data_IF_648642025175
#
_entry.id   IF_648642025175
#
_cell.length_a   1.000
_cell.length_b   1.000
_cell.length_c   1.000
_cell.angle_alpha   90.00
_cell.angle_beta   90.00
_cell.angle_gamma   90.00
#
_symmetry.space_group_name_H-M   'P 1'
#
loop_
_entity.id
_entity.type
_entity.pdbx_description
1 polymer ?
#
# COMPACT_ATOMS: atom_id res chain seq x y z
N UNK A 1 11.70 14.90 1.25
CA UNK A 1 12.53 14.24 1.28
C UNK A 1 11.30 13.02 1.98
N UNK A 2 11.60 11.53 1.50
CA UNK A 2 11.38 10.47 2.01
C UNK A 2 11.69 10.30 3.34
N UNK A 3 10.49 9.91 4.38
CA UNK A 3 11.16 9.54 5.70
C UNK A 3 11.99 8.36 5.40
N UNK A 4 13.15 7.42 6.31
CA UNK A 4 13.72 6.34 6.37
C UNK A 4 13.09 5.47 6.15
N UNK A 5 11.73 5.56 6.73
CA UNK A 5 11.16 4.27 6.97
C UNK A 5 10.61 3.77 6.08
N UNK A 6 9.74 5.42 5.61
CA UNK A 6 9.25 4.70 3.98
C UNK A 6 9.86 4.32 2.68
N UNK A 7 11.30 5.25 2.55
CA UNK A 7 12.33 4.76 1.92
C UNK A 7 12.87 3.11 2.25
N UNK A 8 12.89 2.49 2.97
CA UNK A 8 13.49 1.23 3.31
C UNK A 8 11.77 0.28 3.22
N UNK A 9 10.67 0.68 3.44
CA UNK A 9 9.75 0.03 2.77
C UNK A 9 9.47 -0.25 1.72
N UNK A 10 10.02 1.14 0.95
CA UNK A 10 10.17 0.71 -1.43
C UNK A 10 11.27 0.25 -1.33
N UNK A 11 12.04 0.20 -0.80
CA UNK A 11 13.83 -0.57 -1.16
C UNK A 11 12.74 -2.18 -1.03
N UNK A 12 12.65 -2.66 0.30
CA UNK A 12 12.30 -3.75 0.60
C UNK A 12 11.21 -4.66 -0.10
N UNK A 13 10.28 -3.56 -1.12
CA UNK A 13 9.16 -3.90 -1.88
C UNK A 13 10.30 -4.42 -3.35
N UNK A 14 10.35 -3.25 -3.48
CA UNK A 14 11.70 -3.59 -5.13
C UNK A 14 12.76 -4.70 -4.98
N UNK A 15 13.11 -5.04 -3.74
CA UNK A 15 14.26 -6.20 -3.85
C UNK A 15 13.53 -7.50 -3.18
N UNK A 16 12.36 -7.79 -2.50
CA UNK A 16 12.02 -9.09 -2.51
C UNK A 16 11.17 -9.41 -3.45
N UNK A 17 10.61 -8.19 -4.21
CA UNK A 17 9.03 -8.71 -5.14
C UNK A 17 8.17 -9.01 -4.73
N UNK A 18 7.57 -10.39 -5.12
CA UNK A 18 6.47 -11.34 -4.26
C UNK A 18 6.82 -11.62 -3.10
N UNK A 19 7.62 -12.01 -2.81
CA UNK A 19 8.36 -12.28 -1.59
C UNK A 19 7.93 -11.30 -0.53
N UNK A 20 7.77 -10.25 -0.95
CA UNK A 20 7.70 -8.99 -0.27
C UNK A 20 5.70 -8.65 0.14
N UNK A 21 4.87 -9.42 -0.10
CA UNK A 21 3.95 -9.58 -0.45
C UNK A 21 3.06 -9.90 0.35
N UNK A 22 3.51 -9.70 2.22
CA UNK A 22 2.89 -9.88 3.31
C UNK A 22 2.48 -9.38 4.47
N UNK A 23 2.84 -8.01 3.59
CA UNK A 23 2.08 -6.70 4.84
C UNK A 23 0.55 -6.84 4.62
N UNK A 24 -0.09 -5.73 4.98
CA UNK A 24 -1.64 -5.28 5.19
C UNK A 24 -2.18 -4.80 3.92
N UNK A 25 -1.38 -4.99 2.99
CA UNK A 25 -2.28 -4.38 1.37
C UNK A 25 -2.24 -6.00 1.03
N UNK A 26 -1.07 -6.97 0.89
CA UNK A 26 -1.20 -8.09 0.29
C UNK A 26 -2.47 -9.00 1.33
N UNK A 27 -3.14 -8.77 2.03
CA UNK A 27 -4.06 -9.19 3.12
C UNK A 27 -4.94 -8.88 2.89
N UNK A 28 -5.02 -7.87 2.27
CA UNK A 28 -6.54 -7.12 2.06
C UNK A 28 -7.24 -6.32 3.37
N UNK A 29 -6.20 -6.16 3.91
CA UNK A 29 -7.02 -5.39 4.99
C UNK A 29 -6.95 -3.61 5.22
N UNK A 30 -7.92 -3.41 4.40
CA UNK A 30 -8.31 -1.99 4.20
C UNK A 30 -8.90 -1.04 5.55
N UNK A 31 -8.77 -1.59 6.53
CA UNK A 31 -8.85 -0.70 7.71
C UNK A 31 -7.35 -0.27 8.50
N UNK A 32 -6.45 -1.38 7.91
CA UNK A 32 -5.22 -0.80 8.44
C UNK A 32 -4.23 -0.22 7.32
N UNK A 33 -4.58 -0.15 6.32
CA UNK A 33 -4.56 0.72 5.20
C UNK A 33 -4.97 2.25 5.32
N UNK A 34 -6.07 2.00 5.88
CA UNK A 34 -6.95 3.38 5.63
C UNK A 34 -6.30 3.96 7.27
N UNK A 35 -5.52 3.71 7.89
CA UNK A 35 -5.41 3.82 9.10
C UNK A 35 -4.00 4.74 8.96
N UNK A 36 -3.19 3.88 8.21
CA UNK A 36 -1.91 3.92 7.25
C UNK A 36 -1.71 5.68 6.73
N UNK A 37 -2.82 5.55 5.77
CA UNK A 37 -3.30 6.90 5.10
C UNK A 37 -3.74 8.25 6.14
N UNK A 38 -4.26 7.77 6.95
CA UNK A 38 -4.85 9.10 7.63
C UNK A 38 -3.87 9.05 8.78
N UNK A 39 -2.67 8.35 9.00
CA UNK A 39 -1.53 8.68 9.51
C UNK A 39 -0.65 9.45 8.96
N UNK A 40 -0.46 9.08 7.51
CA UNK A 40 0.67 9.45 6.77
C UNK A 40 0.06 11.07 5.86
N UNK A 41 -1.24 11.66 6.17
CA UNK A 41 -1.83 12.68 5.63
C UNK A 41 -1.62 13.48 6.64
N UNK A 42 -1.60 13.29 8.35
CA UNK A 42 -1.19 14.70 9.46
C UNK A 42 0.47 14.41 9.74
N UNK A 43 0.89 13.42 8.90
CA UNK A 43 2.81 13.44 9.82
C UNK A 43 3.63 13.36 8.18
N UNK A 44 3.36 13.14 7.50
CA UNK A 44 4.19 13.34 6.28
C UNK A 44 3.15 13.64 4.51
N UNK A 45 2.40 14.32 4.49
CA UNK A 45 1.24 14.18 3.47
C UNK A 45 2.32 14.12 1.83
N UNK A 46 3.45 14.63 1.94
CA UNK A 46 4.27 14.36 1.35
C UNK A 46 4.80 13.48 0.60
N UNK A 47 4.27 12.16 1.64
CA UNK A 47 4.65 10.95 1.37
C UNK A 47 3.36 10.10 0.69
N UNK A 48 2.08 10.64 0.85
CA UNK A 48 0.50 10.18 0.79
C UNK A 48 0.95 9.25 -0.89
N UNK A 49 1.57 10.31 -1.65
CA UNK A 49 1.20 9.97 -3.19
C UNK A 49 1.94 8.45 -3.16
N UNK A 50 3.21 8.78 -2.56
CA UNK A 50 4.11 7.89 -2.94
C UNK A 50 3.59 5.81 -2.20
N UNK A 51 3.47 6.17 -1.51
CA UNK A 51 2.54 5.04 -0.31
C UNK A 51 1.36 4.45 -1.24
N UNK A 52 0.71 5.55 -1.79
CA UNK A 52 -0.59 5.28 -2.39
C UNK A 52 -0.34 4.26 -3.83
N UNK A 53 0.70 5.13 -4.46
CA UNK A 53 1.31 4.22 -6.13
C UNK A 53 1.82 2.95 -5.43
N UNK A 54 2.96 2.59 -4.32
CA UNK A 54 3.24 1.59 -3.99
C UNK A 54 2.20 0.38 -3.45
N UNK A 55 1.28 0.93 -2.68
CA UNK A 55 0.71 0.15 -2.16
C UNK A 55 -0.82 -0.41 -3.61
N UNK A 56 -1.18 0.53 -4.42
CA UNK A 56 -1.39 -0.20 -5.68
C UNK A 56 -0.98 -0.81 -6.86
N UNK A 57 0.55 -0.87 -6.80
CA UNK A 57 1.53 -1.91 -7.30
C UNK A 57 1.37 -3.43 -6.50
N UNK A 58 1.41 -3.39 -4.94
CA UNK A 58 1.28 -4.29 -4.17
C UNK A 58 0.18 -5.16 -4.42
N UNK A 59 -0.88 -4.07 -4.31
CA UNK A 59 -2.37 -4.61 -4.55
C UNK A 59 -2.56 -6.07 -5.99
N UNK A 60 -2.36 -4.99 -7.41
CA UNK A 60 -2.10 -5.60 -8.45
C UNK A 60 -1.07 -6.82 -8.50
N UNK A 61 -0.19 -7.28 -7.95
CA UNK A 61 0.32 -7.89 -8.02
C UNK A 61 0.53 -9.17 -6.85
N UNK A 62 -0.26 -9.08 -5.57
CA UNK A 62 -0.74 -9.88 -5.13
C UNK A 62 -2.15 -10.48 -5.41
N UNK A 63 -3.04 -9.64 -6.39
CA UNK A 63 -3.85 -10.08 -7.12
C UNK A 63 -3.77 -11.38 -8.04
N UNK A 64 -2.98 -10.42 -8.58
CA UNK A 64 -2.30 -11.67 -10.27
C UNK A 64 -1.58 -13.01 -9.09
N UNK A 65 -1.06 -13.37 -8.34
CA UNK A 65 -0.23 -14.08 -7.78
C UNK A 65 -1.20 -14.77 -7.19
N UNK A 66 -2.59 -14.65 -6.48
CA UNK A 66 -3.79 -15.44 -6.28
C UNK A 66 -4.17 -15.00 -4.50
N UNK A 67 -3.20 -14.24 -4.40
CA UNK A 67 -2.75 -14.27 -2.72
C UNK A 67 -3.66 -12.97 -2.47
N UNK A 68 -4.63 -12.22 -2.91
CA UNK A 68 -5.97 -11.29 -2.67
C UNK A 68 -6.77 -11.74 -3.51
N UNK A 69 -8.09 -11.80 -3.30
CA UNK A 69 -9.06 -11.70 -3.35
C UNK A 69 -10.12 -10.66 -4.12
N UNK A 70 -10.47 -10.56 -5.43
CA UNK A 70 -10.71 -9.60 -6.30
C UNK A 70 -11.71 -8.69 -5.14
N UNK A 71 -12.62 -9.22 -4.63
CA UNK A 71 -13.02 -8.14 -3.72
C UNK A 71 -12.10 -7.49 -2.51
N UNK A 72 -11.47 -8.22 -2.10
CA UNK A 72 -10.53 -7.42 -1.05
C UNK A 72 -9.62 -6.31 -2.02
N UNK A 73 -9.23 -6.56 -3.32
CA UNK A 73 -8.42 -5.93 -4.24
C UNK A 73 -9.80 -4.49 -4.00
N UNK A 74 -10.86 -4.37 -4.86
CA UNK A 74 -11.96 -3.69 -5.39
C UNK A 74 -12.04 -2.67 -3.61
N UNK A 75 -12.23 -3.12 -2.31
CA UNK A 75 -12.02 -2.76 -1.18
C UNK A 75 -10.60 -1.66 -1.47
N UNK A 76 -9.21 -2.20 -0.61
CA UNK A 76 -7.95 -1.23 -1.34
C UNK A 76 -8.11 -0.70 -2.36
N UNK A 77 -8.28 -0.22 -3.68
CA UNK A 77 -8.39 0.68 -4.39
C UNK A 77 -9.28 1.47 -4.54
N UNK A 78 -11.01 1.07 -3.10
CA UNK A 78 -11.64 2.39 -2.79
C UNK A 78 -10.70 3.03 -1.85
N UNK A 79 -10.50 2.57 -0.88
CA UNK A 79 -9.74 3.20 -0.10
C UNK A 79 -8.47 4.14 -0.59
N UNK A 80 -7.32 3.35 -1.31
CA UNK A 80 -6.20 4.35 -1.46
C UNK A 80 -6.89 5.36 -2.98
N UNK A 81 -8.24 5.29 -3.72
CA UNK A 81 -8.34 6.14 -4.61
C UNK A 81 -9.07 7.41 -3.36
N UNK A 82 -9.49 7.53 -2.40
CA UNK A 82 -10.00 8.29 -1.29
C UNK A 82 -9.04 9.31 -0.83
N UNK A 83 -8.25 8.53 -0.69
CA UNK A 83 -6.58 9.18 -0.28
C UNK A 83 -6.32 10.11 -1.16
N UNK A 84 -6.53 9.81 -2.35
CA UNK A 84 -5.65 10.77 -3.62
C UNK A 84 -6.27 11.67 -3.71
N UNK A 85 -7.81 12.57 -3.14
CA UNK A 85 -8.55 13.74 -3.21
C UNK A 85 -8.26 14.55 -2.35
#
# INVERSE_FOLDING_TARGET
MLSPLLYAALDNALRLGDAGLTGPVARGDAGTVAGHLAALRETAPEALAVYVALARLTADRALAAGLLAPPDAERLLDVLAGAGQ
#
